data_IF_003025452402
#
_entry.id   IF_003025452402
#
_cell.length_a   1.000
_cell.length_b   1.000
_cell.length_c   1.000
_cell.angle_alpha   90.00
_cell.angle_beta   90.00
_cell.angle_gamma   90.00
#
_symmetry.space_group_name_H-M   'P 1'
#
loop_
_entity.id
_entity.type
_entity.pdbx_description
1 polymer ?
#
# COMPACT_ATOMS: atom_id res chain seq x y z
N UNK A 1 -18.54 30.57 45.83
CA UNK A 1 -18.08 31.18 44.50
C UNK A 1 -17.56 32.00 44.50
N UNK A 2 -16.19 31.31 44.05
CA UNK A 2 -14.71 31.87 43.50
C UNK A 2 -13.95 31.19 42.29
N UNK A 3 -14.39 32.54 41.33
CA UNK A 3 -14.29 31.98 40.01
C UNK A 3 -12.43 32.13 39.92
N UNK A 4 -12.73 30.49 38.72
CA UNK A 4 -10.87 30.59 38.82
C UNK A 4 -10.61 31.33 37.46
N UNK A 5 -9.87 32.20 37.17
CA UNK A 5 -9.30 33.02 36.12
C UNK A 5 -8.45 31.95 35.15
N UNK A 6 -8.11 31.13 34.42
CA UNK A 6 -7.48 30.38 33.39
C UNK A 6 -6.46 31.74 32.75
N UNK A 7 -4.93 31.24 33.18
CA UNK A 7 -4.29 31.78 33.15
C UNK A 7 -3.91 30.87 31.23
N UNK A 8 -3.48 32.11 30.58
CA UNK A 8 -2.92 31.38 28.68
C UNK A 8 -1.72 30.61 29.11
N UNK A 9 -1.30 29.77 29.63
CA UNK A 9 -0.28 29.04 29.98
C UNK A 9 -0.60 27.47 29.82
N UNK A 10 -2.19 27.14 29.62
CA UNK A 10 -2.02 25.60 29.27
C UNK A 10 -1.91 25.37 27.76
N UNK A 11 -0.98 26.18 26.64
CA UNK A 11 -1.39 26.17 25.34
C UNK A 11 0.26 26.04 24.83
N UNK A 12 0.92 25.53 25.85
CA UNK A 12 2.56 25.11 25.54
C UNK A 12 2.78 23.77 25.96
N UNK A 13 1.91 22.56 25.32
CA UNK A 13 2.48 21.19 25.32
C UNK A 13 3.19 21.01 24.55
N UNK A 14 4.13 20.83 25.04
CA UNK A 14 5.87 20.69 23.86
C UNK A 14 5.22 19.90 22.59
N UNK A 15 5.59 20.47 21.33
CA UNK A 15 5.36 19.97 20.16
C UNK A 15 6.32 18.94 20.19
N UNK A 16 6.26 17.40 20.77
CA UNK A 16 6.92 15.95 20.26
C UNK A 16 7.55 16.34 18.85
N UNK A 17 8.74 16.44 18.58
CA UNK A 17 9.73 16.81 17.25
C UNK A 17 8.66 15.82 16.16
N UNK A 18 8.35 15.97 15.06
CA UNK A 18 7.64 15.32 14.25
C UNK A 18 8.46 14.14 13.87
N UNK A 19 8.19 12.89 13.59
CA UNK A 19 8.89 12.04 13.48
C UNK A 19 9.83 11.92 11.60
N UNK A 20 10.49 11.39 11.77
CA UNK A 20 11.71 11.63 10.96
C UNK A 20 11.11 11.48 9.35
N UNK A 21 10.13 11.04 9.11
CA UNK A 21 9.16 11.17 7.58
C UNK A 21 8.55 12.08 7.59
N UNK A 22 8.11 12.93 8.54
CA UNK A 22 7.52 14.47 7.83
C UNK A 22 8.47 15.28 7.52
N UNK A 23 9.54 15.27 7.65
CA UNK A 23 10.48 16.32 6.57
C UNK A 23 11.15 15.80 5.19
N UNK A 24 10.08 16.70 4.39
CA UNK A 24 9.90 16.33 2.62
C UNK A 24 10.06 17.30 1.89
N UNK A 25 11.05 17.30 1.45
CA UNK A 25 11.63 18.57 0.73
C UNK A 25 11.14 18.43 -0.56
N UNK A 26 10.98 19.60 -1.66
CA UNK A 26 10.63 20.04 -2.83
C UNK A 26 10.37 18.80 -4.35
N UNK A 27 11.60 18.40 -3.83
CA UNK A 27 12.02 17.31 -4.82
C UNK A 27 11.38 15.85 -4.67
N UNK A 28 10.77 15.70 -3.47
CA UNK A 28 10.05 15.01 -2.74
C UNK A 28 8.60 14.67 -3.17
N UNK A 29 7.96 16.06 -3.76
CA UNK A 29 6.64 16.52 -3.83
C UNK A 29 6.48 16.28 -5.24
N UNK A 30 7.28 16.69 -6.09
CA UNK A 30 7.21 16.30 -7.90
C UNK A 30 7.08 14.52 -8.17
N UNK A 31 7.85 14.04 -7.54
CA UNK A 31 7.83 12.19 -7.87
C UNK A 31 6.59 11.97 -7.18
N UNK A 32 5.99 12.15 -6.03
CA UNK A 32 4.72 11.45 -5.89
C UNK A 32 3.97 12.22 -6.67
N UNK A 33 3.48 13.27 -7.02
CA UNK A 33 2.63 13.72 -8.05
C UNK A 33 2.51 12.45 -9.36
N UNK A 34 3.78 12.01 -9.98
CA UNK A 34 3.55 11.58 -11.05
C UNK A 34 3.43 9.70 -10.81
N UNK A 35 3.45 9.59 -9.51
CA UNK A 35 3.08 7.99 -9.23
C UNK A 35 1.31 8.19 -8.83
N UNK A 36 1.07 9.47 -8.78
CA UNK A 36 -0.93 9.48 -8.55
C UNK A 36 -1.50 9.05 -10.34
N UNK A 37 -0.10 10.33 -11.07
CA UNK A 37 -0.61 10.36 -12.48
C UNK A 37 -0.82 8.90 -13.06
N UNK A 38 0.31 7.50 -12.23
CA UNK A 38 0.12 6.47 -13.10
C UNK A 38 -1.22 5.79 -12.52
N UNK A 39 -2.07 6.12 -11.41
CA UNK A 39 -3.05 4.79 -10.77
C UNK A 39 -3.92 5.09 -11.94
N UNK A 40 -4.19 6.23 -12.44
CA UNK A 40 -5.34 6.31 -13.65
C UNK A 40 -4.90 5.14 -14.82
N UNK A 41 -4.00 4.83 -15.16
CA UNK A 41 -3.58 3.67 -16.02
C UNK A 41 -3.99 1.90 -15.70
N UNK A 42 -4.26 2.01 -14.55
CA UNK A 42 -4.53 0.93 -13.46
C UNK A 42 -5.69 0.42 -13.77
N UNK A 43 -6.89 1.82 -13.73
CA UNK A 43 -8.35 1.57 -13.79
C UNK A 43 -8.70 2.01 -15.32
N UNK A 44 -8.13 2.24 -15.97
CA UNK A 44 -8.85 2.35 -17.60
C UNK A 44 -8.19 1.17 -18.87
N UNK A 45 -7.17 0.81 -18.13
CA UNK A 45 -6.61 -0.29 -18.95
C UNK A 45 -7.53 -1.21 -19.95
N UNK A 46 -7.94 -1.29 -21.48
CA UNK A 46 -8.50 -2.15 -22.29
C UNK A 46 -8.12 -3.46 -21.99
N UNK A 47 -9.34 -4.24 -21.70
CA UNK A 47 -8.76 -5.86 -22.06
C UNK A 47 -8.07 -6.49 -20.31
N UNK A 48 -8.40 -5.64 -19.75
CA UNK A 48 -7.87 -6.55 -18.15
C UNK A 48 -9.25 -6.97 -17.57
N UNK A 49 -9.18 -8.34 -17.21
CA UNK A 49 -10.31 -8.77 -15.80
C UNK A 49 -10.23 -7.71 -15.14
N UNK A 50 -12.01 -7.88 -14.27
CA UNK A 50 -12.24 -6.86 -13.29
C UNK A 50 -13.41 -7.82 -12.79
N UNK A 51 -13.95 -6.90 -11.22
CA UNK A 51 -14.83 -8.00 -10.70
C UNK A 51 -14.45 -7.63 -9.01
N UNK A 52 -15.00 -8.61 -8.16
CA UNK A 52 -14.91 -7.82 -6.83
C UNK A 52 -13.73 -7.85 -6.22
N UNK A 53 -13.07 -7.24 -5.43
CA UNK A 53 -11.65 -6.73 -4.70
C UNK A 53 -11.69 -7.05 -3.84
N UNK A 54 -10.81 -7.57 -2.34
CA UNK A 54 -10.29 -6.91 -0.98
C UNK A 54 -10.54 -5.95 -0.85
N UNK A 55 -9.50 -5.40 -1.66
CA UNK A 55 -8.57 -3.76 -1.80
C UNK A 55 -7.44 -3.84 -0.49
N UNK A 56 -7.87 -4.64 0.04
CA UNK A 56 -6.70 -5.04 1.63
C UNK A 56 -5.94 -6.13 1.90
N UNK A 57 -5.89 -6.99 0.66
CA UNK A 57 -5.42 -8.30 1.15
C UNK A 57 -3.80 -8.33 1.37
N UNK A 58 -3.60 -8.23 2.35
CA UNK A 58 -2.82 -8.36 3.40
C UNK A 58 -2.48 -9.88 3.83
N UNK A 59 -1.36 -10.06 4.62
CA UNK A 59 -0.66 -11.44 4.90
C UNK A 59 -1.57 -11.19 6.09
N UNK A 60 -1.97 -10.08 7.21
CA UNK A 60 -2.49 -9.95 8.43
C UNK A 60 -4.26 -10.00 8.30
N UNK A 61 -4.47 -10.17 6.68
CA UNK A 61 -6.25 -10.63 6.85
C UNK A 61 -6.39 -12.06 6.10
N UNK A 62 -5.47 -12.87 6.28
CA UNK A 62 -5.26 -14.01 5.84
C UNK A 62 -5.79 -15.24 7.13
N UNK A 63 -6.19 -16.00 7.16
CA UNK A 63 -6.52 -17.09 8.47
C UNK A 63 -5.80 -18.16 7.44
N UNK A 64 -4.43 -18.63 8.59
CA UNK A 64 -4.22 -20.30 7.93
C UNK A 64 -4.39 -21.35 9.69
N UNK A 65 -4.05 -22.40 8.84
CA UNK A 65 -4.03 -23.58 9.77
C UNK A 65 -3.38 -24.53 9.45
N UNK A 66 -2.36 -24.17 10.21
CA UNK A 66 -0.92 -25.12 9.90
C UNK A 66 0.06 -24.14 8.74
N UNK A 67 -0.42 -25.12 7.98
CA UNK A 67 -0.03 -24.49 6.55
C UNK A 67 -0.74 -23.77 5.34
N UNK A 68 -2.36 -24.74 5.76
CA UNK A 68 -3.20 -24.27 4.76
C UNK A 68 -3.46 -23.52 4.86
N UNK A 69 -4.29 -22.04 3.82
CA UNK A 69 -5.07 -21.02 3.89
C UNK A 69 -6.05 -21.16 4.08
N UNK A 70 -7.58 -20.91 5.65
CA UNK A 70 -8.64 -20.98 5.43
C UNK A 70 -9.70 -20.35 5.69
N UNK A 71 -9.00 -18.80 5.05
CA UNK A 71 -9.80 -17.89 5.01
C UNK A 71 -9.72 -16.17 4.68
N UNK A 72 -10.27 -15.19 4.38
CA UNK A 72 -10.12 -13.78 4.36
C UNK A 72 -10.97 -13.06 5.05
N UNK A 73 -10.36 -12.38 6.17
CA UNK A 73 -11.32 -11.30 6.57
C UNK A 73 -11.32 -9.59 6.32
N UNK A 74 -12.19 -8.72 6.80
CA UNK A 74 -12.00 -7.26 6.85
C UNK A 74 -11.95 -7.18 5.62
N UNK A 75 -13.45 -7.19 5.01
CA UNK A 75 -13.67 -6.74 3.56
C UNK A 75 -14.41 -4.69 3.84
N UNK A 76 -13.92 -4.18 4.53
CA UNK A 76 -14.51 -2.87 4.68
C UNK A 76 -14.06 -1.65 3.52
N UNK A 77 -12.91 -2.37 3.01
CA UNK A 77 -12.36 -1.12 1.75
C UNK A 77 -13.01 -2.29 0.63
N UNK A 78 -13.64 -3.78 0.36
CA UNK A 78 -13.85 -4.75 -0.94
C UNK A 78 -14.67 -3.22 -2.01
N UNK A 79 -14.15 -3.51 -2.49
CA UNK A 79 -14.92 -2.87 -4.41
C UNK A 79 -14.84 -3.37 -5.32
N UNK A 80 -15.30 -3.24 -6.47
CA UNK A 80 -15.01 -3.42 -8.21
C UNK A 80 -14.09 -2.64 -8.63
N UNK A 81 -13.03 -3.44 -9.28
CA UNK A 81 -12.02 -3.14 -9.66
C UNK A 81 -11.12 -3.91 -10.50
N UNK A 82 -10.19 -3.79 -11.00
CA UNK A 82 -8.85 -4.71 -11.59
C UNK A 82 -8.57 -5.70 -10.84
N UNK A 83 -8.48 -7.29 -11.10
CA UNK A 83 -8.16 -7.93 -10.27
C UNK A 83 -6.79 -8.48 -9.88
N UNK A 84 -6.20 -7.90 -10.83
CA UNK A 84 -4.53 -7.67 -10.53
C UNK A 84 -4.45 -6.48 -9.06
N UNK A 85 -4.95 -5.57 -9.02
CA UNK A 85 -4.89 -4.82 -7.46
C UNK A 85 -4.82 -5.68 -6.71
N UNK A 86 -5.55 -6.99 -6.06
CA UNK A 86 -5.48 -7.42 -4.77
C UNK A 86 -4.28 -8.38 -5.21
N UNK A 87 -4.00 -8.51 -6.74
CA UNK A 87 -2.58 -9.26 -6.22
C UNK A 87 -1.39 -8.94 -5.90
N UNK A 88 -1.30 -7.41 -6.56
CA UNK A 88 -0.20 -6.75 -6.30
C UNK A 88 -0.37 -6.24 -5.03
N UNK A 89 -1.08 -6.21 -4.33
CA UNK A 89 -1.33 -5.88 -2.78
C UNK A 89 -0.48 -7.39 -2.00
N UNK A 90 -0.63 -8.75 -2.76
CA UNK A 90 -0.50 -9.33 -1.64
C UNK A 90 0.88 -9.84 -2.25
N UNK A 91 1.41 -9.43 -3.61
CA UNK A 91 2.74 -9.33 -3.84
C UNK A 91 4.02 -8.86 -3.10
N UNK A 92 3.30 -7.54 -2.77
CA UNK A 92 3.79 -6.33 -2.52
C UNK A 92 4.42 -7.06 -0.95
N UNK A 93 3.27 -7.30 -0.01
CA UNK A 93 3.23 -7.87 1.12
C UNK A 93 4.41 -8.99 1.79
N UNK A 94 3.92 -9.82 0.92
CA UNK A 94 4.73 -11.34 0.94
C UNK A 94 6.07 -10.94 0.33
N UNK A 95 6.09 -10.82 -0.48
CA UNK A 95 7.36 -10.59 -1.14
C UNK A 95 8.42 -9.46 -0.98
N UNK A 96 7.79 -8.06 -0.77
CA UNK A 96 8.79 -7.56 -0.97
C UNK A 96 8.95 -6.19 0.48
N UNK A 97 7.74 -6.12 0.97
CA UNK A 97 7.81 -5.15 2.47
C UNK A 97 8.48 -6.13 3.45
N UNK A 98 9.11 -5.68 4.72
CA UNK A 98 10.15 -5.95 5.14
C UNK A 98 11.02 -6.16 4.99
N UNK A 99 11.76 -6.09 3.76
CA UNK A 99 12.99 -6.88 3.65
C UNK A 99 13.55 -5.67 2.32
N UNK A 100 14.89 -5.98 3.16
CA UNK A 100 16.12 -4.58 2.12
C UNK A 100 15.98 -4.97 0.84
N UNK A 101 15.90 -6.35 -0.01
CA UNK A 101 15.30 -6.49 -1.42
C UNK A 101 14.37 -7.51 -1.39
N UNK A 102 13.25 -7.14 -2.70
CA UNK A 102 12.41 -8.63 -3.04
C UNK A 102 12.74 -9.29 -2.79
N UNK A 103 11.85 -10.67 -2.21
CA UNK A 103 11.82 -11.74 -2.32
C UNK A 103 11.58 -12.08 -3.70
N UNK A 104 11.94 -11.98 -4.97
CA UNK A 104 11.55 -12.70 -6.29
C UNK A 104 11.00 -13.83 -6.57
N UNK A 105 11.64 -14.72 -5.99
CA UNK A 105 11.39 -15.94 -5.75
C UNK A 105 9.56 -16.39 -5.74
N UNK A 106 9.52 -15.62 -3.59
CA UNK A 106 8.18 -15.47 -2.90
C UNK A 106 6.80 -14.82 -4.07
N UNK A 107 7.62 -13.47 -4.97
CA UNK A 107 7.11 -12.95 -5.56
C UNK A 107 6.30 -13.62 -7.30
N UNK A 108 7.10 -14.60 -7.88
CA UNK A 108 7.06 -15.31 -8.81
C UNK A 108 5.89 -16.45 -8.33
N UNK A 109 6.01 -16.74 -7.56
CA UNK A 109 5.91 -18.59 -6.77
C UNK A 109 4.35 -18.07 -6.37
N UNK A 110 3.72 -16.70 -5.85
CA UNK A 110 2.33 -16.56 -5.84
C UNK A 110 1.70 -16.09 -7.27
N UNK A 111 2.06 -15.45 -8.13
CA UNK A 111 2.13 -14.99 -9.21
C UNK A 111 1.27 -16.20 -10.08
N UNK A 112 2.30 -17.15 -10.29
CA UNK A 112 2.41 -18.41 -10.90
C UNK A 112 1.37 -19.02 -10.30
N UNK A 113 1.08 -19.70 -8.91
CA UNK A 113 -0.21 -19.87 -8.50
C UNK A 113 -1.28 -19.32 -8.76
N UNK A 114 -1.50 -18.17 -8.53
CA UNK A 114 -2.43 -17.49 -9.24
C UNK A 114 -3.16 -17.47 -10.43
N UNK A 115 -1.88 -18.00 -11.21
CA UNK A 115 -2.17 -17.67 -12.71
C UNK A 115 -2.89 -19.68 -13.14
N UNK A 116 -2.25 -20.21 -12.19
CA UNK A 116 -2.90 -21.44 -12.47
C UNK A 116 -4.43 -22.02 -12.12
N UNK A 117 -5.30 -20.89 -11.23
CA UNK A 117 -6.71 -20.84 -11.30
C UNK A 117 -7.19 -20.03 -12.08
N UNK A 118 -6.09 -18.98 -12.11
CA UNK A 118 -6.84 -17.72 -12.79
C UNK A 118 -5.90 -17.01 -14.13
N UNK A 119 -5.48 -17.71 -14.91
CA UNK A 119 -4.59 -16.74 -15.99
C UNK A 119 -4.81 -15.63 -16.46
N UNK A 120 -3.74 -14.68 -16.38
CA UNK A 120 -3.11 -13.64 -16.68
C UNK A 120 -3.63 -13.18 -18.01
N UNK A 121 -4.07 -12.33 -18.48
CA UNK A 121 -4.43 -11.77 -19.61
C UNK A 121 -2.96 -10.80 -19.64
N UNK A 122 -2.67 -10.69 -21.24
CA UNK A 122 -1.06 -9.88 -22.26
C UNK A 122 -1.84 -8.42 -21.56
N UNK A 123 -2.76 -7.98 -21.33
CA UNK A 123 -3.26 -6.82 -21.04
C UNK A 123 -3.03 -6.51 -19.61
N UNK A 124 -3.03 -7.17 -18.44
CA UNK A 124 -2.75 -7.46 -17.11
C UNK A 124 -1.06 -7.82 -17.12
N UNK A 125 -0.11 -8.39 -17.52
CA UNK A 125 1.01 -8.26 -17.60
C UNK A 125 1.45 -6.71 -17.98
N UNK A 126 0.77 -6.32 -19.30
CA UNK A 126 1.58 -4.81 -19.45
C UNK A 126 1.31 -3.35 -18.18
N UNK A 127 0.25 -4.09 -17.74
CA UNK A 127 -0.01 -2.63 -16.39
C UNK A 127 0.12 -3.38 -15.28
N UNK A 128 1.03 -4.11 -15.14
CA UNK A 128 1.62 -4.51 -13.81
C UNK A 128 2.49 -3.60 -13.19
N UNK A 129 3.48 -2.55 -13.43
CA UNK A 129 3.69 -1.79 -12.83
C UNK A 129 2.74 -0.82 -12.63
N UNK A 130 1.69 -0.86 -13.32
CA UNK A 130 0.37 0.14 -12.71
C UNK A 130 -0.12 -0.11 -11.71
N UNK A 131 -0.45 -1.09 -11.11
CA UNK A 131 -0.92 -2.08 -10.08
C UNK A 131 -0.12 -1.83 -8.77
N UNK A 132 1.19 -2.28 -9.05
CA UNK A 132 1.89 -1.83 -8.49
C UNK A 132 2.14 -0.31 -7.81
N UNK A 133 1.91 0.34 -8.49
CA UNK A 133 1.89 1.97 -8.30
C UNK A 133 0.42 2.44 -7.49
N UNK A 134 -0.32 2.11 -8.53
CA UNK A 134 -1.74 2.21 -7.45
C UNK A 134 -1.50 1.51 -5.82
N UNK A 135 -1.47 0.28 -5.88
CA UNK A 135 -1.25 -0.07 -4.46
C UNK A 135 -0.38 1.03 -3.36
N UNK A 136 0.98 0.74 -3.97
CA UNK A 136 1.87 1.47 -3.75
C UNK A 136 1.46 3.09 -2.79
N UNK A 137 0.42 3.75 -3.49
CA UNK A 137 -0.09 4.97 -3.81
C UNK A 137 -1.03 4.99 -2.31
N UNK A 138 -1.84 4.19 -2.50
CA UNK A 138 -3.50 4.24 -1.97
C UNK A 138 -2.77 4.04 -0.51
N UNK A 139 -1.99 3.26 -0.17
CA UNK A 139 -1.79 2.88 1.31
C UNK A 139 -0.46 3.88 1.94
N UNK A 140 0.37 4.39 0.99
CA UNK A 140 0.90 5.08 1.73
C UNK A 140 0.44 6.49 1.85
N UNK A 141 -0.60 6.93 1.51
CA UNK A 141 -1.73 7.69 1.63
C UNK A 141 -2.36 7.78 2.80
N UNK A 142 -2.96 6.75 2.58
CA UNK A 142 -3.54 6.32 3.96
C UNK A 142 -2.64 6.45 5.45
N UNK A 143 -1.77 5.66 5.29
CA UNK A 143 -1.02 5.90 6.72
C UNK A 143 -0.13 7.11 6.27
N UNK A 144 -0.06 8.31 5.93
CA UNK A 144 -0.25 9.48 5.81
C UNK A 144 -0.88 9.96 6.05
N UNK A 145 -2.10 10.04 5.95
CA UNK A 145 -3.46 10.95 6.56
C UNK A 145 -3.23 10.23 7.89
N UNK A 146 -3.55 8.84 8.36
CA UNK A 146 -3.43 8.42 9.64
C UNK A 146 -2.08 9.24 10.68
N UNK A 147 -1.58 9.44 9.93
CA UNK A 147 -0.14 9.86 11.08
C UNK A 147 -0.29 11.16 11.05
N UNK A 148 -1.14 12.07 9.96
CA UNK A 148 -1.44 12.87 9.69
C UNK A 148 -2.73 13.62 11.04
N UNK A 149 -3.09 12.96 11.42
CA UNK A 149 -4.72 13.23 12.07
C UNK A 149 -5.16 11.78 13.26
N UNK A 150 -4.39 11.85 13.54
CA UNK A 150 -4.61 10.55 14.81
C UNK A 150 -6.01 10.83 15.73
N UNK A 151 -6.43 9.75 15.51
CA UNK A 151 -7.53 9.80 16.60
C UNK A 151 -7.54 9.74 17.73
N UNK A 152 -8.58 10.46 18.65
CA UNK A 152 -8.35 11.21 19.94
C UNK A 152 -8.67 9.66 20.32
N UNK A 153 -7.59 9.43 21.72
CA UNK A 153 -7.49 8.07 23.13
C UNK A 153 -6.76 7.02 22.02
N UNK A 154 -6.55 6.73 20.85
CA UNK A 154 -6.00 5.62 20.43
C UNK A 154 -4.07 5.95 20.38
N UNK A 155 -3.76 4.82 21.20
CA UNK A 155 -2.26 4.71 21.02
C UNK A 155 -1.76 4.50 19.11
N UNK A 156 -0.97 5.38 18.56
CA UNK A 156 -0.95 5.28 17.04
C UNK A 156 -0.03 4.30 17.00
N UNK A 157 -0.44 2.88 16.85
CA UNK A 157 0.17 2.24 15.99
C UNK A 157 -0.05 2.79 14.69
N UNK A 158 0.38 3.87 14.48
CA UNK A 158 0.67 4.20 12.57
C UNK A 158 1.42 3.25 12.48
N UNK A 159 1.10 2.97 11.65
CA UNK A 159 2.20 2.03 10.32
C UNK A 159 3.28 2.87 9.68
N UNK A 160 4.24 2.51 9.60
CA UNK A 160 5.10 3.43 8.90
C UNK A 160 5.00 4.02 7.41
N UNK A 161 4.71 4.78 7.28
CA UNK A 161 4.71 5.26 5.64
C UNK A 161 5.19 5.08 4.60
N UNK A 162 6.90 5.08 5.18
CA UNK A 162 7.49 5.06 4.12
C UNK A 162 8.19 3.51 3.82
N UNK A 163 7.38 2.62 4.34
CA UNK A 163 7.06 1.37 3.58
C UNK A 163 6.38 1.05 2.26
N UNK A 164 5.61 1.71 1.98
CA UNK A 164 5.00 1.97 0.88
C UNK A 164 5.68 3.07 0.16
N UNK A 165 6.43 4.15 0.47
CA UNK A 165 7.01 5.07 -0.09
C UNK A 165 7.90 4.38 -1.20
N UNK A 166 8.93 3.26 -0.59
CA UNK A 166 9.84 1.98 -0.85
C UNK A 166 9.08 1.43 -1.98
N UNK A 167 8.37 0.81 -1.98
CA UNK A 167 7.50 0.40 -3.08
C UNK A 167 6.78 1.75 -4.15
N UNK A 168 6.78 2.46 -4.02
CA UNK A 168 6.73 3.40 -5.30
C UNK A 168 8.00 3.83 -5.81
N UNK A 169 9.20 3.97 -4.95
CA UNK A 169 10.42 4.29 -5.57
C UNK A 169 10.71 2.87 -6.19
N UNK A 170 10.57 1.79 -6.08
CA UNK A 170 11.14 0.41 -6.91
C UNK A 170 10.30 0.64 -7.87
N UNK A 171 9.16 0.84 -7.76
CA UNK A 171 7.78 0.89 -9.17
C UNK A 171 8.08 2.01 -10.29
N UNK A 172 8.93 3.11 -9.77
CA UNK A 172 9.74 4.55 -10.42
C UNK A 172 10.93 4.07 -11.04
N UNK A 173 11.62 3.42 -10.28
CA UNK A 173 12.48 3.01 -10.08
C UNK A 173 13.60 1.91 -11.25
N UNK A 174 12.74 1.01 -10.72
CA UNK A 174 13.30 -0.51 -11.42
C UNK A 174 11.96 -0.83 -11.68
N UNK A 175 11.30 -1.14 -13.00
CA UNK A 175 10.07 -1.46 -13.46
C UNK A 175 10.22 -3.02 -13.96
N UNK A 176 11.59 -3.02 -14.27
CA UNK A 176 12.03 -4.36 -14.46
C UNK A 176 11.66 -5.18 -13.55
N UNK A 177 12.10 -4.94 -12.80
CA UNK A 177 12.46 -6.04 -11.26
C UNK A 177 10.80 -6.05 -10.69
N UNK A 178 9.81 -5.48 -11.45
CA UNK A 178 8.84 -6.06 -11.27
C UNK A 178 7.79 -6.93 -12.53
N UNK A 179 8.78 -6.71 -13.85
CA UNK A 179 8.24 -7.32 -14.99
C UNK A 179 9.24 -8.77 -14.31
N UNK A 180 10.18 -8.94 -13.66
CA UNK A 180 10.65 -10.13 -13.25
C UNK A 180 10.38 -10.74 -12.38
N UNK A 181 8.85 -10.29 -11.78
CA UNK A 181 8.17 -11.15 -10.48
C UNK A 181 6.89 -11.78 -11.74
N UNK A 182 7.07 -11.64 -13.12
CA UNK A 182 5.91 -11.95 -13.66
C UNK A 182 6.77 -13.24 -14.66
N UNK A 183 7.97 -12.86 -14.63
CA UNK A 183 8.82 -14.19 -15.12
C UNK A 183 8.75 -15.23 -14.68
#
# INVERSE_FOLDING_TARGET
MNSIRLTREARRGGLKQPPPWRRSGPAQRRRTAAAVLGVSAHRTARGTAHGALHADLFRAKVLFTGTQLTGSVDFYDACRGPWRYDLAVAVIDWGVMDRPTPDLSACQNLIRTYHEVRPLRAAEYATWPAAWRAAGVRFWLSRLHDAGYPRAGERPFTKDPNAFRQVIRLALDQPELLCATLA
#
